data_IF_584248529728
#
_entry.id   IF_584248529728
#
_cell.length_a   1.000
_cell.length_b   1.000
_cell.length_c   1.000
_cell.angle_alpha   90.00
_cell.angle_beta   90.00
_cell.angle_gamma   90.00
#
_symmetry.space_group_name_H-M   'P 1'
#
loop_
_entity.id
_entity.type
_entity.pdbx_description
1 polymer ?
#
# COMPACT_ATOMS: atom_id res chain seq x y z
N UNK A 1 -26.53 -43.81 -6.94
CA UNK A 1 -26.44 -42.27 -6.53
C UNK A 1 -24.96 -42.33 -6.03
N UNK A 2 -24.54 -41.40 -7.20
CA UNK A 2 -23.17 -41.09 -7.37
C UNK A 2 -22.40 -39.94 -6.53
N UNK A 3 -22.44 -39.71 -5.48
CA UNK A 3 -21.67 -38.72 -4.47
C UNK A 3 -20.60 -37.92 -5.70
N UNK A 4 -21.32 -37.07 -5.62
CA UNK A 4 -20.17 -35.77 -6.72
C UNK A 4 -19.36 -35.39 -5.42
N UNK A 5 -18.21 -35.94 -5.64
CA UNK A 5 -17.08 -35.22 -5.10
C UNK A 5 -17.09 -33.55 -5.27
N UNK A 6 -16.86 -33.06 -4.10
CA UNK A 6 -16.91 -31.28 -4.15
C UNK A 6 -15.84 -31.06 -4.39
N UNK A 7 -15.11 -30.59 -5.12
CA UNK A 7 -13.54 -30.09 -5.01
C UNK A 7 -13.19 -29.03 -3.77
N UNK A 8 -12.32 -29.73 -3.19
CA UNK A 8 -11.55 -29.09 -1.74
C UNK A 8 -11.81 -28.01 -1.54
N UNK A 9 -12.70 -27.22 -0.36
CA UNK A 9 -12.90 -26.00 0.52
C UNK A 9 -10.97 -25.82 0.55
N UNK A 10 -10.61 -24.49 -0.27
CA UNK A 10 -9.06 -24.11 -0.51
C UNK A 10 -8.86 -23.01 0.69
N UNK A 11 -10.08 -22.63 1.08
CA UNK A 11 -9.90 -21.34 1.82
C UNK A 11 -9.21 -21.68 2.87
N UNK A 12 -8.89 -20.28 4.20
CA UNK A 12 -7.93 -20.35 4.90
C UNK A 12 -8.38 -20.78 6.34
N UNK A 13 -7.57 -21.81 7.13
CA UNK A 13 -8.10 -22.06 8.52
C UNK A 13 -7.71 -20.64 9.11
N UNK A 14 -8.70 -20.34 10.00
CA UNK A 14 -8.77 -18.97 10.76
C UNK A 14 -8.13 -19.45 12.31
N UNK A 15 -6.96 -19.45 13.08
CA UNK A 15 -7.05 -19.15 14.40
C UNK A 15 -7.97 -18.54 15.29
N UNK A 16 -7.97 -18.80 16.24
CA UNK A 16 -8.57 -18.34 17.77
C UNK A 16 -8.51 -16.83 17.47
N UNK A 17 -6.61 -16.33 17.17
CA UNK A 17 -6.19 -14.89 16.92
C UNK A 17 -6.87 -14.27 16.08
N UNK A 18 -7.10 -14.57 15.02
CA UNK A 18 -8.19 -14.22 13.92
C UNK A 18 -6.98 -13.98 12.81
N UNK A 19 -6.18 -14.94 12.85
CA UNK A 19 -4.94 -15.01 11.72
C UNK A 19 -5.20 -16.06 10.84
N UNK A 20 -5.30 -16.04 9.61
CA UNK A 20 -5.68 -16.95 8.68
C UNK A 20 -4.31 -17.49 8.02
N UNK A 21 -4.77 -18.65 7.73
CA UNK A 21 -3.45 -19.35 7.30
C UNK A 21 -4.09 -20.38 6.28
N UNK A 22 -3.09 -20.62 5.09
CA UNK A 22 -3.29 -21.52 4.59
C UNK A 22 -1.78 -22.17 4.48
N UNK A 23 -1.69 -23.65 3.82
CA UNK A 23 -0.39 -24.85 4.31
C UNK A 23 -0.47 -25.09 2.77
N UNK A 24 0.05 -26.06 2.22
CA UNK A 24 0.31 -26.77 0.99
C UNK A 24 0.41 -28.22 1.96
N UNK A 25 0.74 -28.67 3.28
CA UNK A 25 0.36 -29.62 3.46
C UNK A 25 -1.12 -30.06 3.91
N UNK A 26 -2.01 -29.25 3.54
CA UNK A 26 -3.40 -29.18 4.01
C UNK A 26 -3.88 -30.36 2.12
N UNK A 27 -2.96 -30.41 1.40
CA UNK A 27 -3.24 -30.94 -0.15
C UNK A 27 -1.77 -32.38 -0.26
N UNK A 28 -2.68 -33.10 -1.12
CA UNK A 28 -1.71 -33.87 -1.76
C UNK A 28 0.09 -33.48 -3.07
N UNK A 29 0.61 -34.01 -2.79
CA UNK A 29 2.09 -33.33 -2.84
C UNK A 29 2.09 -33.08 -4.67
N UNK A 30 1.63 -33.73 -5.53
CA UNK A 30 0.98 -33.39 -6.85
C UNK A 30 -0.19 -31.88 -6.58
N UNK A 31 -0.38 -31.67 -5.98
CA UNK A 31 -1.56 -30.12 -5.84
C UNK A 31 -0.86 -29.37 -5.31
N UNK A 32 0.14 -29.01 -4.42
CA UNK A 32 0.84 -28.48 -3.79
C UNK A 32 1.01 -27.46 -4.75
N UNK A 33 1.19 -27.19 -5.86
CA UNK A 33 1.65 -25.76 -6.13
C UNK A 33 0.86 -25.47 -6.72
N UNK A 34 -0.25 -25.79 -7.41
CA UNK A 34 -1.46 -25.23 -8.14
C UNK A 34 -2.37 -24.52 -6.60
N UNK A 35 -2.41 -25.53 -5.18
CA UNK A 35 -2.82 -25.39 -4.16
C UNK A 35 -2.48 -23.92 -3.57
N UNK A 36 -0.86 -23.82 -3.61
CA UNK A 36 -0.23 -22.33 -3.49
C UNK A 36 -0.42 -20.99 -4.73
N UNK A 37 -0.32 -21.54 -5.61
CA UNK A 37 -0.90 -20.34 -6.67
C UNK A 37 -2.49 -19.60 -6.03
N UNK A 38 -3.12 -20.48 -5.81
CA UNK A 38 -4.37 -20.22 -5.36
C UNK A 38 -4.44 -19.62 -4.16
N UNK A 39 -3.70 -19.80 -3.11
CA UNK A 39 -4.05 -19.18 -2.12
C UNK A 39 -2.90 -17.95 -1.70
N UNK A 40 -1.64 -17.44 -2.58
CA UNK A 40 -1.06 -16.35 -2.80
C UNK A 40 -2.11 -15.35 -3.82
N UNK A 41 -3.07 -16.22 -4.62
CA UNK A 41 -3.97 -14.95 -5.09
C UNK A 41 -5.14 -14.47 -4.29
N UNK A 42 -5.68 -15.51 -3.31
CA UNK A 42 -6.34 -15.08 -2.04
C UNK A 42 -5.87 -14.27 -0.63
N UNK A 43 -4.60 -14.26 -0.50
CA UNK A 43 -3.85 -13.58 0.49
C UNK A 43 -3.57 -12.18 -0.08
N UNK A 44 -3.19 -11.90 -1.29
CA UNK A 44 -2.58 -10.94 -1.96
C UNK A 44 -3.16 -10.04 -2.91
N UNK A 45 -3.13 -10.97 -4.37
CA UNK A 45 -3.72 -10.11 -5.39
C UNK A 45 -3.18 -11.43 -6.29
N UNK A 46 -4.33 -11.29 -7.74
CA UNK A 46 -3.59 -11.99 -8.85
C UNK A 46 -2.16 -12.17 -9.61
N UNK A 47 -1.48 -13.27 -8.24
CA UNK A 47 -0.41 -13.67 -8.87
C UNK A 47 0.14 -14.95 -9.64
N UNK A 48 1.33 -14.88 -10.41
CA UNK A 48 1.65 -16.23 -10.65
C UNK A 48 2.55 -16.60 -9.81
N UNK A 49 3.00 -18.12 -9.75
CA UNK A 49 4.16 -18.59 -9.23
C UNK A 49 4.51 -19.87 -10.02
N UNK A 50 6.02 -20.13 -9.92
CA UNK A 50 6.75 -21.16 -10.39
C UNK A 50 7.81 -21.77 -9.69
N UNK A 51 8.23 -22.99 -9.50
CA UNK A 51 9.69 -23.47 -8.63
C UNK A 51 10.36 -25.01 -9.57
N UNK A 52 11.22 -24.54 -9.49
CA UNK A 52 12.12 -25.89 -9.42
C UNK A 52 12.11 -26.89 -9.28
N UNK A 53 11.66 -27.01 -7.74
CA UNK A 53 11.58 -28.06 -7.00
C UNK A 53 10.07 -28.29 -6.54
N UNK A 54 9.15 -28.98 -7.76
CA UNK A 54 7.87 -29.03 -7.59
C UNK A 54 7.71 -30.53 -7.09
N UNK A 55 8.20 -31.37 -6.88
CA UNK A 55 8.13 -32.71 -6.44
C UNK A 55 8.40 -32.57 -4.78
N UNK A 56 8.94 -31.64 -4.02
CA UNK A 56 9.04 -31.23 -2.94
C UNK A 56 8.64 -29.83 -2.38
N UNK A 57 7.93 -29.26 -3.66
CA UNK A 57 7.54 -28.07 -3.21
C UNK A 57 6.34 -28.00 -1.31
N UNK A 58 6.64 -27.35 -0.91
CA UNK A 58 5.77 -26.83 0.28
C UNK A 58 5.74 -25.34 1.06
N UNK A 59 5.00 -24.79 1.41
CA UNK A 59 4.53 -23.41 1.79
C UNK A 59 3.77 -22.95 2.59
N UNK A 60 3.52 -22.04 2.96
CA UNK A 60 2.49 -21.49 4.07
C UNK A 60 2.62 -20.12 4.11
N UNK A 61 0.98 -19.91 4.13
CA UNK A 61 0.94 -18.34 3.92
C UNK A 61 0.31 -18.08 5.51
N UNK A 62 0.56 -17.17 5.87
CA UNK A 62 -0.15 -16.36 7.16
C UNK A 62 -0.61 -15.05 7.04
N UNK A 63 -1.83 -14.28 7.52
CA UNK A 63 -2.26 -12.98 7.03
C UNK A 63 -2.96 -12.75 8.14
N UNK A 64 -2.86 -11.38 8.67
CA UNK A 64 -3.61 -10.55 9.78
C UNK A 64 -3.78 -9.33 9.31
N UNK A 65 -5.06 -8.58 10.12
CA UNK A 65 -4.96 -6.89 9.31
C UNK A 65 -4.37 -6.17 11.03
N UNK A 66 -3.39 -5.32 10.40
CA UNK A 66 -3.50 -4.41 11.62
C UNK A 66 -3.94 -2.89 10.67
N UNK A 67 -4.98 -2.43 11.57
CA UNK A 67 -5.75 -1.45 11.59
C UNK A 67 -5.83 -1.50 9.98
N UNK A 68 -4.86 -0.47 8.93
CA UNK A 68 -5.11 -0.03 7.52
C UNK A 68 -3.92 -0.99 6.71
N UNK A 69 -3.21 -1.86 7.49
CA UNK A 69 -2.00 -2.81 6.95
C UNK A 69 -2.21 -4.09 7.16
N UNK A 70 -2.50 -4.93 5.80
CA UNK A 70 -2.44 -6.66 5.97
C UNK A 70 -0.92 -7.21 5.77
N UNK A 71 -0.69 -7.67 6.94
CA UNK A 71 0.42 -8.17 7.29
C UNK A 71 0.59 -9.31 7.23
N UNK A 72 1.35 -10.24 5.62
CA UNK A 72 1.20 -11.72 5.45
C UNK A 72 2.77 -11.99 5.60
N UNK A 73 2.89 -13.02 6.34
CA UNK A 73 3.83 -14.16 6.25
C UNK A 73 3.89 -15.27 5.40
N UNK A 74 5.06 -15.73 4.49
CA UNK A 74 5.28 -16.52 3.38
C UNK A 74 6.24 -17.13 4.25
N UNK A 75 6.20 -18.60 4.24
CA UNK A 75 7.64 -19.58 4.37
C UNK A 75 6.82 -20.79 3.85
N UNK A 76 8.25 -20.89 2.87
CA UNK A 76 8.52 -22.17 1.72
C UNK A 76 9.70 -22.23 0.83
N UNK A 77 9.19 -23.38 0.16
CA UNK A 77 10.22 -23.60 -0.90
C UNK A 77 10.63 -22.51 -1.97
N UNK A 78 11.78 -22.73 -2.33
CA UNK A 78 12.50 -21.85 -3.61
C UNK A 78 11.02 -21.56 -4.40
N UNK A 79 11.22 -20.25 -4.82
CA UNK A 79 9.71 -20.08 -5.93
C UNK A 79 10.44 -18.91 -6.65
N UNK A 80 9.93 -18.41 -8.06
CA UNK A 80 9.20 -17.34 -8.49
C UNK A 80 8.40 -17.12 -8.62
N UNK A 81 7.78 -15.47 -8.24
CA UNK A 81 6.71 -15.00 -8.43
C UNK A 81 6.50 -13.84 -9.36
N UNK A 82 5.63 -13.74 -9.97
CA UNK A 82 4.83 -12.54 -11.06
C UNK A 82 3.58 -12.16 -10.94
N UNK A 83 3.97 -10.69 -10.85
CA UNK A 83 2.81 -10.41 -11.36
C UNK A 83 2.75 -9.64 -13.16
N UNK A 84 1.61 -10.45 -13.99
CA UNK A 84 1.72 -10.69 -14.89
C UNK A 84 0.85 -8.78 -15.24
N UNK A 85 0.91 -8.89 -16.60
CA UNK A 85 -0.15 -7.73 -16.96
C UNK A 85 -1.59 -8.17 -16.91
N UNK A 86 -1.60 -9.62 -17.32
CA UNK A 86 -2.75 -10.30 -17.54
C UNK A 86 -3.59 -10.15 -16.34
N UNK A 87 -2.68 -10.55 -14.46
CA UNK A 87 -3.09 -10.36 -13.09
C UNK A 87 -3.59 -9.40 -13.08
N UNK A 88 -2.91 -8.10 -13.35
CA UNK A 88 -3.19 -6.74 -13.54
C UNK A 88 -4.68 -6.36 -13.65
N UNK A 89 -5.04 -6.83 -14.84
CA UNK A 89 -6.31 -6.57 -15.75
C UNK A 89 -7.37 -7.47 -15.34
N UNK A 90 -7.36 -8.52 -14.33
CA UNK A 90 -8.26 -9.40 -13.57
C UNK A 90 -8.22 -8.77 -12.65
N UNK A 91 -7.61 -7.89 -11.42
CA UNK A 91 -7.97 -6.97 -10.36
C UNK A 91 -8.87 -5.86 -9.95
N UNK A 92 -9.07 -6.11 -9.12
CA UNK A 92 -10.40 -5.07 -8.78
C UNK A 92 -9.52 -3.72 -8.34
N UNK A 93 -8.38 -4.30 -7.57
CA UNK A 93 -8.13 -2.70 -6.76
C UNK A 93 -6.68 -2.71 -6.49
N UNK A 94 -6.21 -1.50 -5.88
CA UNK A 94 -4.67 -1.52 -5.86
C UNK A 94 -4.18 -0.86 -4.91
N UNK A 95 -3.12 -1.49 -4.89
CA UNK A 95 -1.97 -1.36 -3.59
C UNK A 95 -0.48 -1.22 -3.79
N UNK A 96 0.27 -0.53 -2.73
CA UNK A 96 1.24 -0.85 -2.60
C UNK A 96 1.72 -2.46 -2.22
N UNK A 97 3.20 -2.83 -1.88
CA UNK A 97 3.45 -4.01 -1.14
C UNK A 97 4.42 -3.61 -0.54
N UNK A 98 5.05 -4.10 0.47
CA UNK A 98 6.24 -3.73 0.97
C UNK A 98 7.03 -5.16 1.35
N UNK A 99 7.91 -5.60 1.09
CA UNK A 99 8.80 -6.54 1.07
C UNK A 99 9.89 -6.80 2.09
N UNK A 100 10.29 -7.47 3.34
CA UNK A 100 11.16 -7.90 3.73
C UNK A 100 11.23 -9.31 3.97
N UNK A 101 12.33 -9.80 3.49
CA UNK A 101 13.65 -10.96 3.89
C UNK A 101 13.97 -11.35 4.97
N UNK A 102 14.39 -11.66 5.94
CA UNK A 102 15.10 -11.22 6.81
C UNK A 102 16.29 -12.07 6.66
N UNK A 103 16.30 -13.80 6.40
CA UNK A 103 17.34 -14.46 6.73
C UNK A 103 17.94 -14.97 5.34
N UNK A 104 17.65 -13.94 4.50
CA UNK A 104 18.76 -14.62 3.07
C UNK A 104 18.32 -13.44 2.11
N UNK A 105 19.34 -13.49 0.89
CA UNK A 105 19.29 -12.76 0.07
C UNK A 105 18.32 -12.92 -1.05
N UNK A 106 17.83 -12.67 -1.66
CA UNK A 106 16.95 -12.62 -2.58
C UNK A 106 17.02 -11.47 -3.99
N UNK A 107 15.88 -11.71 -4.75
CA UNK A 107 15.60 -10.80 -5.89
C UNK A 107 14.69 -10.31 -6.60
N UNK A 108 14.47 -8.91 -6.32
CA UNK A 108 13.13 -8.50 -7.40
C UNK A 108 12.97 -7.40 -8.32
N UNK A 109 11.99 -7.18 -8.91
CA UNK A 109 12.13 -6.14 -9.58
C UNK A 109 11.03 -5.32 -10.21
N UNK A 110 10.77 -3.94 -10.40
CA UNK A 110 9.60 -3.16 -10.85
C UNK A 110 10.52 -2.37 -11.87
N UNK A 111 10.22 -1.89 -13.14
CA UNK A 111 10.86 -1.08 -13.93
C UNK A 111 11.70 -1.06 -14.64
N UNK A 112 13.23 -1.14 -13.84
CA UNK A 112 14.27 -0.77 -14.50
C UNK A 112 15.39 -2.24 -14.72
N UNK A 113 14.48 -3.26 -14.62
CA UNK A 113 15.22 -4.92 -14.35
C UNK A 113 15.37 -4.86 -12.66
N UNK A 114 15.65 -6.48 -12.54
CA UNK A 114 15.57 -6.69 -11.27
C UNK A 114 17.13 -6.73 -10.84
N UNK A 115 17.01 -6.28 -9.48
CA UNK A 115 17.87 -5.40 -8.46
C UNK A 115 17.93 -7.36 -7.78
N UNK A 116 19.43 -7.39 -6.62
CA UNK A 116 19.92 -8.32 -6.20
C UNK A 116 19.65 -7.21 -4.35
N UNK A 117 18.77 -8.19 -3.45
CA UNK A 117 18.72 -7.34 -2.47
C UNK A 117 19.25 -8.65 -1.38
N UNK A 118 20.24 -8.27 0.05
CA UNK A 118 20.76 -8.68 1.10
C UNK A 118 19.49 -9.02 1.55
N UNK A 119 19.80 -10.25 2.88
CA UNK A 119 19.14 -10.72 3.91
C UNK A 119 18.54 -8.82 4.85
N UNK A 120 17.37 -8.87 4.86
CA UNK A 120 16.57 -7.84 5.78
C UNK A 120 16.21 -6.99 4.99
N UNK A 121 16.71 -6.56 3.65
CA UNK A 121 16.72 -5.12 2.59
C UNK A 121 14.98 -5.73 2.60
N UNK A 122 14.62 -4.34 1.96
CA UNK A 122 13.38 -4.16 2.04
C UNK A 122 13.07 -3.27 0.35
N UNK A 123 11.93 -3.77 -0.26
CA UNK A 123 11.78 -3.04 -1.68
C UNK A 123 9.77 -2.46 -1.82
N UNK A 124 9.45 -1.78 -2.46
CA UNK A 124 8.25 -1.19 -2.02
C UNK A 124 7.61 -1.90 -3.89
N UNK A 125 6.53 -2.55 -3.65
CA UNK A 125 5.90 -2.46 -5.32
C UNK A 125 4.72 -1.96 -5.53
N UNK A 126 4.11 -1.59 -6.71
CA UNK A 126 2.99 -0.97 -7.11
C UNK A 126 1.79 -1.94 -7.89
N UNK A 127 1.29 -3.08 -7.03
CA UNK A 127 0.39 -3.87 -7.90
C UNK A 127 -0.07 -3.07 -8.77
N UNK A 128 -0.20 -2.02 -9.36
CA UNK A 128 -0.76 -1.67 -10.81
C UNK A 128 0.65 -1.71 -11.71
N UNK A 129 1.44 -2.51 -12.29
CA UNK A 129 2.84 -2.42 -12.79
C UNK A 129 3.30 -4.22 -12.62
N UNK A 130 3.49 -4.50 -13.58
CA UNK A 130 4.40 -5.76 -13.32
C UNK A 130 5.03 -5.99 -12.26
N UNK A 131 5.89 -7.06 -11.89
CA UNK A 131 6.96 -7.03 -10.68
C UNK A 131 7.28 -8.62 -10.85
N UNK A 132 8.38 -8.91 -10.35
CA UNK A 132 8.90 -10.03 -10.51
C UNK A 132 9.65 -10.48 -8.91
N UNK A 133 9.70 -11.30 -8.34
CA UNK A 133 10.47 -11.91 -6.97
C UNK A 133 10.55 -13.08 -7.24
N UNK A 134 12.19 -13.51 -6.81
CA UNK A 134 12.62 -14.75 -7.17
C UNK A 134 13.67 -14.99 -5.59
N UNK A 135 13.54 -15.86 -5.43
CA UNK A 135 13.45 -16.46 -4.14
C UNK A 135 14.50 -17.59 -4.47
N UNK A 136 15.46 -17.59 -4.62
CA UNK A 136 16.72 -18.55 -4.88
C UNK A 136 17.13 -20.20 -3.49
N UNK A 137 16.71 -19.68 -2.25
CA UNK A 137 16.52 -19.90 -1.36
C UNK A 137 15.19 -20.39 -0.73
N UNK A 138 15.14 -20.71 0.45
CA UNK A 138 13.62 -20.82 1.39
C UNK A 138 13.31 -19.48 1.48
N UNK A 139 11.71 -19.55 0.96
CA UNK A 139 11.19 -18.06 1.55
C UNK A 139 10.75 -18.00 2.92
N UNK A 140 11.58 -16.92 3.68
CA UNK A 140 11.03 -16.37 4.83
C UNK A 140 10.41 -15.23 4.70
N UNK A 141 9.32 -14.54 4.35
CA UNK A 141 8.90 -13.09 3.95
C UNK A 141 7.87 -12.69 4.59
N UNK A 142 8.16 -11.37 4.98
CA UNK A 142 7.19 -10.59 5.91
C UNK A 142 6.80 -9.58 4.33
N UNK A 143 5.62 -9.46 3.85
CA UNK A 143 5.07 -8.30 3.16
C UNK A 143 3.85 -8.04 3.77
N UNK A 144 3.90 -6.73 3.59
CA UNK A 144 3.12 -5.68 4.25
C UNK A 144 1.80 -5.24 3.01
N UNK A 145 0.79 -5.43 3.43
CA UNK A 145 -0.13 -4.76 1.77
C UNK A 145 -0.50 -3.69 2.72
N UNK A 146 -0.52 -2.29 1.84
CA UNK A 146 -0.66 -0.82 1.83
C UNK A 146 -1.73 -0.51 1.57
N UNK A 147 -2.39 0.06 1.40
CA UNK A 147 -3.78 0.98 0.68
C UNK A 147 -3.27 1.87 -0.07
N UNK A 148 -3.72 2.50 -1.30
CA UNK A 148 -2.79 3.35 -2.25
C UNK A 148 -3.22 4.78 -1.26
N UNK A 149 -4.50 5.26 -0.66
CA UNK A 149 -4.27 6.08 0.06
C UNK A 149 -3.73 6.45 1.36
N UNK A 150 -3.72 4.88 2.12
CA UNK A 150 -2.20 5.55 3.30
C UNK A 150 -0.78 5.48 2.68
N UNK A 151 0.17 5.02 1.57
CA UNK A 151 0.91 5.14 1.30
C UNK A 151 1.07 6.44 1.03
N UNK A 152 0.19 7.49 0.14
CA UNK A 152 0.63 8.32 -0.40
C UNK A 152 0.39 9.69 0.33
N UNK A 153 -0.34 9.08 2.20
CA UNK A 153 -0.46 10.17 3.02
C UNK A 153 1.05 9.98 3.42
N UNK A 154 1.99 8.91 3.27
CA UNK A 154 3.49 9.00 3.92
C UNK A 154 4.26 9.50 2.57
N UNK A 155 4.53 8.95 1.26
CA UNK A 155 5.14 9.32 0.46
C UNK A 155 4.49 10.52 -0.63
N UNK A 156 5.05 10.87 -1.08
CA UNK A 156 4.75 11.95 -2.07
C UNK A 156 4.41 12.08 -3.62
N UNK A 157 5.07 10.89 -3.73
CA UNK A 157 5.01 9.90 -5.26
C UNK A 157 5.77 8.68 -5.16
N UNK A 158 4.99 7.60 -4.06
CA UNK A 158 5.30 6.19 -3.97
C UNK A 158 5.69 5.67 -4.96
N UNK A 159 5.04 5.88 -6.35
CA UNK A 159 5.96 4.67 -7.34
C UNK A 159 7.30 5.34 -7.67
N UNK A 160 7.82 6.33 -7.37
CA UNK A 160 9.29 6.60 -7.10
C UNK A 160 10.01 6.02 -6.64
N UNK A 161 9.56 5.42 -5.14
CA UNK A 161 10.23 4.23 -4.64
C UNK A 161 10.00 3.32 -4.88
N UNK A 162 9.10 2.66 -5.75
CA UNK A 162 8.72 0.89 -6.16
C UNK A 162 10.15 0.95 -7.23
N UNK A 163 10.51 -0.43 -6.89
CA UNK A 163 11.52 -0.93 -7.49
C UNK A 163 12.94 -0.56 -6.64
N UNK A 164 12.75 -0.29 -6.05
CA UNK A 164 14.57 0.42 -5.32
C UNK A 164 14.49 -0.37 -4.06
N UNK A 165 16.12 -0.87 -4.12
CA UNK A 165 16.14 -1.13 -2.91
C UNK A 165 16.38 -0.59 -1.65
N UNK A 166 15.66 -0.98 -0.04
CA UNK A 166 16.13 -0.25 0.91
C UNK A 166 16.82 -0.95 1.83
N UNK A 167 18.05 -0.06 1.84
CA UNK A 167 18.82 -0.94 2.86
C UNK A 167 19.16 -1.20 3.95
N UNK A 168 18.79 -2.00 4.48
CA UNK A 168 18.78 -2.75 6.45
C UNK A 168 19.98 -2.65 6.76
N UNK A 169 21.49 -2.12 5.83
CA UNK A 169 22.41 -2.41 6.61
C UNK A 169 22.75 -1.23 7.81
N UNK A 170 22.34 0.22 7.01
CA UNK A 170 22.70 1.52 7.53
C UNK A 170 21.24 2.38 7.41
N UNK A 171 21.41 3.48 8.04
CA UNK A 171 20.56 4.74 8.42
C UNK A 171 18.91 4.25 8.98
N UNK A 172 17.92 5.15 8.13
CA UNK A 172 16.40 4.75 8.76
C UNK A 172 16.17 3.23 7.97
N UNK A 173 16.57 2.63 6.95
CA UNK A 173 16.39 1.80 6.45
C UNK A 173 16.53 0.46 7.25
N UNK A 174 17.41 1.02 8.21
CA UNK A 174 17.69 -0.83 9.51
C UNK A 174 16.74 -0.90 10.41
N UNK A 175 16.29 0.38 10.62
CA UNK A 175 15.32 0.52 11.83
C UNK A 175 13.66 0.65 11.06
N UNK A 176 13.36 0.66 9.67
CA UNK A 176 12.83 -0.08 9.08
C UNK A 176 12.28 -1.69 9.01
N UNK A 177 13.62 -2.04 8.86
CA UNK A 177 14.07 -3.50 8.63
C UNK A 177 13.23 -3.97 9.73
N UNK A 178 14.12 -3.77 11.00
CA UNK A 178 13.84 -4.49 12.02
C UNK A 178 12.45 -4.06 12.06
N UNK A 179 11.85 -2.82 12.08
CA UNK A 179 10.55 -2.90 12.80
C UNK A 179 9.26 -3.76 11.94
N UNK A 180 9.95 -3.93 10.74
CA UNK A 180 8.68 -5.07 9.60
C UNK A 180 9.07 -6.63 10.04
N UNK A 181 10.33 -6.84 10.05
CA UNK A 181 10.49 -8.18 11.11
C UNK A 181 10.14 -8.50 12.05
N UNK A 182 9.54 -7.50 13.44
CA UNK A 182 8.51 -7.70 14.02
C UNK A 182 7.34 -7.74 13.80
N UNK A 183 6.73 -7.47 12.74
CA UNK A 183 5.13 -6.89 12.91
C UNK A 183 4.62 -7.89 12.12
N UNK A 184 4.37 -9.62 12.97
CA UNK A 184 4.28 -10.44 12.53
C UNK A 184 2.68 -10.73 12.60
N UNK A 185 1.95 -11.43 11.91
CA UNK A 185 0.80 -12.19 11.28
C UNK A 185 -0.09 -11.69 12.69
N UNK A 186 0.76 -12.56 13.80
CA UNK A 186 0.79 -13.12 15.68
C UNK A 186 0.28 -11.53 15.79
N UNK A 187 1.46 -10.67 15.71
CA UNK A 187 1.62 -8.95 16.34
C UNK A 187 0.63 -8.44 15.92
N UNK A 188 -0.01 -8.33 14.44
CA UNK A 188 -1.01 -7.85 13.30
C UNK A 188 -2.25 -7.98 13.97
N UNK A 189 -2.45 -9.23 14.65
CA UNK A 189 -4.19 -9.75 15.28
C UNK A 189 -4.31 -8.91 16.96
N UNK A 190 -2.68 -9.09 17.47
CA UNK A 190 -3.16 -8.54 19.02
C UNK A 190 -2.28 -7.86 19.21
N UNK A 191 -1.66 -6.53 18.45
CA UNK A 191 -0.60 -5.54 18.68
C UNK A 191 -0.99 -5.09 19.99
N UNK A 192 0.75 -4.90 20.47
CA UNK A 192 1.15 -4.51 21.78
C UNK A 192 0.29 -2.76 22.07
N UNK A 193 0.67 -2.26 20.54
CA UNK A 193 -0.41 -0.90 20.84
C UNK A 193 -1.27 -0.31 20.26
N UNK A 194 -2.31 0.41 20.06
CA UNK A 194 -3.33 1.06 19.46
C UNK A 194 -2.74 0.62 18.19
N UNK A 195 -3.18 -0.04 16.94
CA UNK A 195 -3.43 -0.05 15.40
C UNK A 195 -3.06 0.76 14.92
N UNK A 196 -3.33 1.94 15.28
CA UNK A 196 -3.08 3.39 14.68
C UNK A 196 -1.72 3.99 15.13
N UNK A 197 -1.40 3.98 16.10
CA UNK A 197 0.09 4.26 16.44
C UNK A 197 0.86 3.09 15.55
N UNK A 198 0.39 1.91 15.73
CA UNK A 198 1.27 0.55 15.50
C UNK A 198 1.63 1.28 13.64
N UNK A 199 0.84 1.52 12.64
CA UNK A 199 0.53 1.88 11.38
C UNK A 199 1.05 3.27 10.79
N UNK A 200 0.99 4.51 12.33
CA UNK A 200 1.76 5.76 12.06
C UNK A 200 3.45 5.61 12.24
N UNK A 201 4.16 4.35 13.10
CA UNK A 201 5.19 4.44 13.51
C UNK A 201 5.78 3.73 11.85
N UNK A 202 4.91 2.86 11.20
CA UNK A 202 5.28 1.96 9.96
C UNK A 202 5.71 3.19 8.89
N UNK A 203 4.29 3.56 8.86
CA UNK A 203 4.56 5.29 7.58
C UNK A 203 5.42 6.00 8.03
N UNK A 204 5.66 6.49 9.04
CA UNK A 204 7.33 7.48 9.70
C UNK A 204 8.64 6.62 9.09
N UNK A 205 8.56 5.31 9.39
CA UNK A 205 9.75 4.52 8.64
C UNK A 205 9.50 4.44 7.57
N UNK A 206 8.81 4.17 6.73
CA UNK A 206 9.16 4.26 5.27
C UNK A 206 9.19 5.43 5.08
N UNK A 207 8.79 6.63 5.28
CA UNK A 207 9.14 8.03 5.04
C UNK A 207 10.57 8.40 5.33
N UNK A 208 10.88 7.93 6.23
CA UNK A 208 12.58 7.84 6.45
C UNK A 208 12.99 7.09 5.62
N UNK A 209 12.94 5.47 5.60
CA UNK A 209 13.70 4.39 4.87
C UNK A 209 13.91 5.06 3.35
N UNK A 210 12.73 5.35 2.82
CA UNK A 210 12.95 5.74 1.46
C UNK A 210 13.56 7.02 1.21
N UNK A 211 13.47 8.18 1.92
CA UNK A 211 14.14 9.06 2.01
C UNK A 211 15.98 8.83 1.71
N UNK A 212 16.25 8.02 2.36
CA UNK A 212 17.99 7.62 2.38
C UNK A 212 17.56 6.91 1.17
N UNK A 213 17.12 6.15 0.66
CA UNK A 213 17.49 5.51 -0.57
C UNK A 213 17.62 6.18 -1.62
N UNK A 214 17.34 7.95 -1.26
CA UNK A 214 16.93 9.08 -2.25
C UNK A 214 18.34 10.07 -2.04
N UNK A 215 18.94 9.45 -1.01
CA UNK A 215 20.11 10.25 -0.33
C UNK A 215 21.20 10.09 -1.52
N UNK A 216 21.21 9.19 -2.17
CA UNK A 216 21.96 9.01 -3.51
C UNK A 216 22.20 9.86 -4.59
N UNK A 217 20.48 10.72 -4.16
CA UNK A 217 20.86 10.93 -5.54
C UNK A 217 20.83 12.58 -5.65
N UNK A 218 21.33 13.39 -6.44
CA UNK A 218 21.79 14.56 -6.15
C UNK A 218 21.13 15.43 -5.45
N UNK A 219 22.06 16.59 -4.65
CA UNK A 219 21.42 18.04 -3.92
C UNK A 219 19.88 18.39 -4.42
N UNK A 220 19.84 18.98 -5.26
CA UNK A 220 18.98 19.60 -6.03
C UNK A 220 17.76 18.99 -5.90
N UNK A 221 17.20 17.26 -6.10
CA UNK A 221 16.47 16.76 -5.71
C UNK A 221 15.39 16.23 -4.54
N UNK A 222 16.52 16.46 -3.66
CA UNK A 222 16.42 16.55 -2.04
C UNK A 222 15.62 17.77 -1.84
N UNK A 223 15.78 19.17 -1.92
CA UNK A 223 15.34 20.22 -2.00
C UNK A 223 13.67 20.30 -2.57
N UNK A 224 13.50 19.83 -3.77
CA UNK A 224 12.42 19.87 -4.17
C UNK A 224 11.60 18.67 -3.90
N UNK A 225 11.73 17.36 -3.24
CA UNK A 225 10.85 16.86 -2.65
C UNK A 225 10.94 16.95 -1.21
N UNK A 226 11.45 17.86 -0.23
CA UNK A 226 11.00 18.17 0.55
C UNK A 226 10.42 19.70 0.71
N UNK A 227 10.51 19.98 -0.55
CA UNK A 227 9.25 21.35 -0.60
C UNK A 227 7.92 20.56 -1.07
N UNK A 228 8.02 20.00 -1.81
CA UNK A 228 6.92 18.68 -1.85
C UNK A 228 5.97 18.56 -1.24
N UNK A 229 7.03 17.77 -0.28
CA UNK A 229 6.45 17.31 1.20
C UNK A 229 5.64 18.09 2.12
N UNK A 230 6.32 19.46 2.33
CA UNK A 230 5.69 20.55 3.00
C UNK A 230 4.37 20.74 2.55
N UNK A 231 4.50 21.32 0.72
CA UNK A 231 2.96 21.81 0.39
C UNK A 231 2.28 21.09 0.58
N UNK A 232 1.96 19.43 0.09
CA UNK A 232 1.06 18.50 0.62
C UNK A 232 1.12 18.30 1.67
N UNK A 233 1.94 18.70 3.02
CA UNK A 233 1.13 19.02 4.81
C UNK A 233 0.25 20.00 4.68
N UNK A 234 1.07 21.07 3.71
CA UNK A 234 0.18 22.37 4.50
C UNK A 234 -0.83 22.29 3.60
N UNK A 235 -1.47 21.36 2.37
CA UNK A 235 -2.99 21.38 2.15
C UNK A 235 -3.49 20.46 2.58
N UNK A 236 -2.83 19.26 3.28
CA UNK A 236 -3.74 18.93 4.00
C UNK A 236 -4.33 19.37 5.34
N UNK A 237 -3.68 20.45 6.14
CA UNK A 237 -4.02 21.28 7.11
C UNK A 237 -5.10 21.87 6.94
N UNK A 238 -4.85 23.00 5.57
CA UNK A 238 -5.61 23.77 5.36
C UNK A 238 -6.92 23.42 4.32
N UNK A 239 -7.05 22.24 4.05
CA UNK A 239 -7.88 21.52 2.73
C UNK A 239 -9.34 22.70 3.37
N UNK A 240 -9.90 22.83 3.93
CA UNK A 240 -11.32 22.71 4.87
C UNK A 240 -11.23 24.89 4.41
N UNK A 241 -10.36 25.38 4.25
CA UNK A 241 -10.26 26.82 3.91
C UNK A 241 -10.93 27.06 2.51
N UNK A 242 -11.55 27.78 2.34
CA UNK A 242 -12.48 28.74 1.26
C UNK A 242 -11.55 29.30 0.90
N UNK A 243 -11.32 29.01 -0.47
CA UNK A 243 -10.72 29.75 -1.73
C UNK A 243 -9.11 29.67 -1.21
N UNK A 244 -8.67 28.70 -0.95
CA UNK A 244 -7.20 28.46 -1.01
C UNK A 244 -6.58 28.41 -1.72
N UNK A 245 -5.52 29.34 -2.00
CA UNK A 245 -4.69 29.28 -3.68
C UNK A 245 -3.26 28.87 -3.30
N UNK A 246 -2.66 28.37 -4.36
CA UNK A 246 -1.15 27.90 -4.05
C UNK A 246 -0.64 29.50 -3.85
N UNK A 247 -0.40 30.85 -4.13
CA UNK A 247 -0.03 31.56 -3.83
C UNK A 247 -0.15 31.69 -2.40
N UNK A 248 -1.00 31.58 -1.25
CA UNK A 248 -1.16 31.54 -0.02
C UNK A 248 -0.07 30.15 0.74
N UNK A 249 -0.42 28.83 -0.04
CA UNK A 249 0.69 27.55 0.55
C UNK A 249 2.17 28.13 -0.24
N UNK A 250 2.58 29.00 -0.97
CA UNK A 250 3.96 29.17 -1.40
C UNK A 250 4.52 30.49 -0.71
N UNK A 251 3.41 30.97 0.11
CA UNK A 251 4.20 31.72 0.76
C UNK A 251 4.58 31.28 1.98
N UNK A 252 3.59 30.28 3.01
CA UNK A 252 3.67 29.55 4.08
C UNK A 252 5.03 28.56 3.88
N UNK A 253 5.54 28.80 2.44
CA UNK A 253 7.04 27.35 2.35
C UNK A 253 8.23 28.85 1.92
N UNK A 254 7.88 30.06 2.42
CA UNK A 254 8.74 31.02 1.96
C UNK A 254 9.03 30.67 0.20
N UNK A 255 8.60 30.26 -0.71
CA UNK A 255 8.90 30.32 -1.91
C UNK A 255 7.73 31.20 -3.10
N UNK A 256 8.54 31.14 -4.33
CA UNK A 256 7.43 31.79 -5.31
C UNK A 256 6.29 31.18 -5.77
N UNK A 257 5.19 31.33 -5.86
CA UNK A 257 3.93 30.33 -6.54
C UNK A 257 4.74 29.86 -7.77
N UNK A 258 5.13 30.62 -8.88
CA UNK A 258 5.79 29.51 -10.00
C UNK A 258 6.67 28.16 -9.80
N UNK A 259 7.17 28.83 -8.64
CA UNK A 259 8.24 27.40 -7.96
C UNK A 259 7.59 26.39 -7.22
N UNK A 260 5.97 26.93 -6.62
CA UNK A 260 5.42 25.61 -6.06
C UNK A 260 4.67 24.94 -7.19
N UNK A 261 4.52 25.94 -8.52
CA UNK A 261 3.47 25.03 -9.80
C UNK A 261 4.63 24.25 -10.39
N UNK A 262 5.73 24.66 -10.67
CA UNK A 262 6.98 23.87 -11.09
C UNK A 262 6.82 22.33 -10.29
N UNK A 263 7.05 22.53 -8.82
CA UNK A 263 7.20 21.11 -8.06
C UNK A 263 5.80 20.31 -8.17
N UNK A 264 4.40 21.22 -8.18
CA UNK A 264 3.84 20.11 -8.39
C UNK A 264 3.47 19.62 -9.66
N UNK A 265 4.00 20.30 -10.55
CA UNK A 265 4.46 19.66 -12.31
C UNK A 265 5.47 18.33 -12.54
N UNK A 266 6.17 18.11 -11.79
CA UNK A 266 7.27 17.20 -11.44
C UNK A 266 7.02 15.98 -10.54
N UNK A 267 5.53 16.44 -9.92
CA UNK A 267 5.22 15.11 -9.01
C UNK A 267 4.08 14.80 -10.08
N UNK A 268 3.53 15.10 -11.34
CA UNK A 268 2.65 14.74 -12.09
C UNK A 268 1.40 15.28 -12.09
N UNK A 269 1.00 15.83 -10.64
CA UNK A 269 -0.01 16.45 -10.73
C UNK A 269 -0.03 18.36 -10.35
N UNK A 270 -1.30 18.95 -10.48
CA UNK A 270 -1.31 20.23 -10.30
C UNK A 270 -1.21 20.26 -8.65
N UNK A 271 -1.09 21.56 -8.42
CA UNK A 271 -1.70 21.91 -7.06
C UNK A 271 -3.42 22.03 -6.79
N UNK A 272 -4.55 22.53 -7.66
CA UNK A 272 -5.29 22.13 -7.63
C UNK A 272 -6.17 20.80 -7.36
N UNK A 273 -5.68 20.00 -8.18
CA UNK A 273 -5.18 18.02 -8.02
C UNK A 273 -5.50 17.68 -6.87
N UNK A 274 -4.33 18.02 -6.27
CA UNK A 274 -3.89 17.48 -4.36
C UNK A 274 -5.12 18.14 -3.87
N UNK A 275 -5.39 19.67 -3.63
CA UNK A 275 -6.19 20.04 -2.84
C UNK A 275 -7.77 19.39 -3.20
N UNK A 276 -8.27 18.90 -3.99
CA UNK A 276 -9.02 18.37 -4.64
C UNK A 276 -9.39 17.20 -3.82
N UNK A 277 -8.02 16.51 -4.45
CA UNK A 277 -7.96 15.02 -4.08
C UNK A 277 -8.06 15.04 -2.23
N UNK A 278 -7.47 15.74 -2.00
CA UNK A 278 -7.94 15.76 -0.01
C UNK A 278 -9.07 16.33 0.54
N UNK A 279 -9.58 17.23 -0.45
CA UNK A 279 -10.92 17.75 0.01
C UNK A 279 -12.06 16.52 -0.48
N UNK A 280 -11.96 15.68 -1.16
CA UNK A 280 -13.08 14.58 -1.21
C UNK A 280 -12.60 13.51 -0.58
N UNK A 281 -11.29 13.07 -0.43
CA UNK A 281 -10.92 12.08 0.74
C UNK A 281 -11.32 12.46 2.04
N UNK A 282 -11.62 13.17 2.76
CA UNK A 282 -11.80 13.82 3.83
C UNK A 282 -13.59 13.49 3.69
N UNK A 283 -14.06 14.33 2.70
CA UNK A 283 -15.39 13.87 2.74
C UNK A 283 -16.41 12.71 2.43
N UNK A 284 -15.20 11.63 1.67
CA UNK A 284 -15.65 10.49 1.85
C UNK A 284 -15.73 9.80 3.09
N UNK A 285 -14.31 10.02 3.82
CA UNK A 285 -14.24 9.63 5.45
C UNK A 285 -15.73 9.88 6.44
N UNK A 286 -16.13 11.36 6.09
CA UNK A 286 -17.43 11.96 7.01
C UNK A 286 -18.46 11.43 5.91
N UNK A 287 -18.69 11.09 4.85
CA UNK A 287 -19.75 10.32 4.49
C UNK A 287 -20.27 9.03 4.97
N UNK A 288 -19.19 8.22 5.11
CA UNK A 288 -18.66 6.70 5.35
C UNK A 288 -18.93 6.75 7.20
N UNK A 289 -18.65 7.84 7.82
CA UNK A 289 -19.42 7.92 9.44
C UNK A 289 -20.51 7.89 9.51
N UNK A 290 -20.67 6.96 10.25
CA UNK A 290 -22.27 6.78 10.95
C UNK A 290 -22.76 7.91 12.19
N UNK A 291 -21.76 8.51 12.31
CA UNK A 291 -21.88 9.80 13.37
C UNK A 291 -22.42 10.87 12.75
N UNK A 292 -22.64 10.88 11.64
CA UNK A 292 -22.25 12.35 10.88
C UNK A 292 -23.35 12.16 9.98
N UNK A 293 -24.42 11.11 9.92
CA UNK A 293 -25.97 10.60 9.48
C UNK A 293 -26.40 12.43 9.31
N UNK A 294 -26.75 12.88 10.09
CA UNK A 294 -27.58 14.06 10.38
C UNK A 294 -26.94 14.88 9.37
N UNK A 295 -25.80 15.45 9.12
CA UNK A 295 -25.25 16.55 8.54
C UNK A 295 -25.29 16.04 7.50
N UNK A 296 -25.86 17.47 6.69
CA UNK A 296 -26.50 17.14 5.15
C UNK A 296 -25.00 17.17 4.22
N UNK A 297 -25.26 16.52 2.97
CA UNK A 297 -24.29 16.38 2.05
C UNK A 297 -24.01 18.00 1.55
N UNK A 298 -24.52 19.12 1.30
CA UNK A 298 -24.15 20.48 1.35
C UNK A 298 -23.22 21.04 2.16
N UNK A 299 -23.28 20.29 3.98
CA UNK A 299 -22.53 20.79 5.16
C UNK A 299 -21.26 20.00 5.22
N UNK A 300 -21.66 18.90 4.40
CA UNK A 300 -20.06 18.41 4.42
C UNK A 300 -19.03 18.79 3.12
N UNK A 301 -19.74 19.27 2.45
CA UNK A 301 -19.00 20.07 1.68
C UNK A 301 -18.56 21.38 2.22
N UNK A 302 -19.33 21.59 2.58
CA UNK A 302 -18.75 23.37 3.35
C UNK A 302 -17.69 22.61 4.02
N UNK A 303 -17.47 21.93 5.34
CA UNK A 303 -16.77 21.52 5.73
C UNK A 303 -15.57 21.37 5.01
N UNK A 304 -15.79 20.71 3.90
CA UNK A 304 -14.15 20.48 3.58
C UNK A 304 -13.39 21.49 2.59
N UNK A 305 -13.73 22.91 2.24
CA UNK A 305 -13.81 23.82 1.79
C UNK A 305 -14.74 24.14 0.24
N UNK A 306 -15.27 23.33 0.09
CA UNK A 306 -16.59 23.41 -1.21
C UNK A 306 -18.05 24.37 -0.86
N UNK A 307 -17.89 25.63 -1.12
CA UNK A 307 -19.23 25.98 -0.28
C UNK A 307 -20.47 25.64 -1.53
N UNK A 308 -20.14 25.51 -2.78
CA UNK A 308 -20.85 25.21 -3.99
C UNK A 308 -21.42 23.44 -3.49
N UNK A 309 -22.57 23.90 -3.12
CA UNK A 309 -22.94 22.06 -3.30
C UNK A 309 -23.15 21.15 -4.86
N UNK A 310 -23.26 21.96 -5.86
CA UNK A 310 -23.22 21.72 -6.95
C UNK A 310 -21.52 21.17 -7.39
N UNK A 311 -21.05 21.94 -7.09
CA UNK A 311 -19.62 21.57 -7.63
C UNK A 311 -18.88 20.03 -6.56
N UNK A 312 -19.72 20.43 -5.56
CA UNK A 312 -18.98 19.31 -4.68
C UNK A 312 -19.50 17.47 -5.12
N UNK A 313 -20.74 17.81 -5.44
CA UNK A 313 -21.43 16.91 -5.94
C UNK A 313 -19.96 16.38 -7.45
N UNK A 314 -20.28 17.63 -8.65
CA UNK A 314 -19.61 17.14 -9.63
C UNK A 314 -17.67 16.83 -9.36
N UNK A 315 -17.78 17.30 -8.14
CA UNK A 315 -15.86 16.81 -7.89
C UNK A 315 -15.88 15.21 -7.09
N UNK A 316 -16.69 15.25 -6.38
CA UNK A 316 -16.74 13.54 -5.86
C UNK A 316 -16.65 12.59 -6.91
N UNK A 317 -17.87 12.69 -8.22
CA UNK A 317 -18.28 12.47 -8.91
C UNK A 317 -16.69 11.73 -9.82
N UNK A 318 -16.33 13.07 -10.53
CA UNK A 318 -15.18 13.08 -10.75
C UNK A 318 -13.76 12.35 -10.43
N UNK A 319 -13.80 12.59 -8.41
CA UNK A 319 -12.67 11.73 -8.26
C UNK A 319 -12.57 10.58 -7.38
N UNK A 320 -13.95 9.69 -7.45
CA UNK A 320 -14.00 8.94 -7.06
C UNK A 320 -15.54 7.86 -7.91
N UNK A 321 -15.83 8.30 -8.72
CA UNK A 321 -16.62 7.81 -9.57
C UNK A 321 -18.14 7.91 -9.06
N UNK A 322 -18.12 8.16 -8.08
CA UNK A 322 -19.45 7.96 -7.12
C UNK A 322 -20.25 9.35 -6.66
N UNK A 323 -21.15 9.69 -6.43
CA UNK A 323 -22.24 10.80 -5.97
C UNK A 323 -21.62 10.45 -4.08
N UNK A 324 -21.90 11.74 -3.46
CA UNK A 324 -21.95 11.62 -1.88
C UNK A 324 -22.95 10.95 -1.53
N UNK A 325 -24.17 11.11 -2.24
CA UNK A 325 -25.44 10.04 -1.68
C UNK A 325 -25.18 8.82 -1.93
N UNK A 326 -24.84 8.39 -3.22
CA UNK A 326 -24.24 6.84 -3.00
C UNK A 326 -23.17 6.54 -1.94
N UNK A 327 -21.70 7.17 -1.81
CA UNK A 327 -20.97 6.61 -1.17
C UNK A 327 -21.67 6.61 0.75
N UNK A 328 -22.64 7.72 0.66
CA UNK A 328 -23.45 7.57 2.15
C UNK A 328 -24.04 5.77 2.32
N UNK A 329 -24.56 5.82 0.77
CA UNK A 329 -25.52 4.27 0.86
C UNK A 329 -24.79 3.54 0.83
N UNK A 330 -23.74 3.18 0.16
CA UNK A 330 -22.70 1.93 -0.11
C UNK A 330 -21.80 1.51 1.42
N UNK A 331 -21.91 2.01 2.85
CA UNK A 331 -21.74 1.62 4.10
C UNK A 331 -22.23 0.87 4.45
N UNK A 332 -23.32 -0.25 3.57
CA UNK A 332 -23.87 -1.26 4.07
C UNK A 332 -23.63 -2.54 3.56
N UNK A 333 -22.60 -2.55 2.44
CA UNK A 333 -22.50 -3.98 1.64
C UNK A 333 -21.18 -4.21 1.87
#
# INVERSE_FOLDING_TARGET
MTERNDPLSTGPKVSASGVRKWSTDDVAQSQRLDYWVGAICEGFEELEASSHTVSVFGASLESAQCGQVLVNKVVGSTQDVFRTKAGIARSADSCFYLLCKPDAPWAGGQKDGVSRLLAGDCMLFDSKRPYELHFNQSADVITLKLSVDWVESWLVNPEKHCGLRIDATSGWGRTLSGFVQQLTPEVAASPPLSTKLMTDQLGSLLALGTNDTFSTLGPNDRTVDAVIRKAVACVQRRHAEFGLTAQAVAQDLYISERTLHRYFARSGATFLQHLMKQRIAVAKGMLRDPRLDRITVSEIGRRVGLADTSHFIRQCRANSGETPAAIRLSRGR
#
